data_IF_717164034890
#
_entry.id   IF_717164034890
#
_cell.length_a   1.000
_cell.length_b   1.000
_cell.length_c   1.000
_cell.angle_alpha   90.00
_cell.angle_beta   90.00
_cell.angle_gamma   90.00
#
_symmetry.space_group_name_H-M   'P 1'
#
loop_
_entity.id
_entity.type
_entity.pdbx_description
1 polymer ?
#
# COMPACT_ATOMS: atom_id res chain seq x y z
N UNK A 1 3.50 1.32 -10.52
CA UNK A 1 3.66 0.42 -9.76
C UNK A 1 2.41 -1.02 -10.14
N UNK A 2 1.82 -0.53 -10.62
CA UNK A 2 0.94 -2.02 -11.36
C UNK A 2 2.45 -2.76 -12.18
N UNK A 3 3.01 -1.90 -13.19
CA UNK A 3 4.05 -2.34 -13.66
C UNK A 3 5.11 -3.36 -13.13
N UNK A 4 5.63 -2.86 -11.54
CA UNK A 4 6.44 -3.33 -10.70
C UNK A 4 5.96 -4.78 -10.21
N UNK A 5 4.53 -4.96 -9.85
CA UNK A 5 4.22 -6.35 -9.83
C UNK A 5 4.11 -6.91 -11.24
N UNK A 6 4.02 -6.80 -12.25
CA UNK A 6 3.82 -7.58 -13.48
C UNK A 6 5.27 -7.67 -13.92
N UNK A 7 6.34 -7.14 -14.03
CA UNK A 7 7.45 -7.28 -14.38
C UNK A 7 8.89 -7.82 -13.24
N UNK A 8 8.20 -7.72 -12.17
CA UNK A 8 9.16 -8.14 -10.84
C UNK A 8 10.14 -6.72 -10.20
N UNK A 9 9.83 -5.94 -10.88
CA UNK A 9 10.91 -4.73 -10.09
C UNK A 9 10.25 -4.27 -9.16
N UNK A 10 11.57 -3.68 -8.48
CA UNK A 10 11.51 -3.34 -7.17
C UNK A 10 10.86 -1.78 -7.31
N UNK A 11 9.61 -2.07 -6.51
CA UNK A 11 8.34 -0.67 -6.45
C UNK A 11 9.25 0.73 -5.93
N UNK A 12 9.89 0.40 -4.90
CA UNK A 12 10.68 1.90 -4.56
C UNK A 12 11.11 2.49 -5.32
N UNK A 13 12.08 1.73 -5.69
CA UNK A 13 12.95 2.22 -7.10
C UNK A 13 12.76 2.83 -8.10
N UNK A 14 11.65 2.17 -8.50
CA UNK A 14 10.68 2.45 -9.97
C UNK A 14 9.93 3.69 -9.67
N UNK A 15 9.54 3.91 -8.29
CA UNK A 15 8.71 5.08 -8.02
C UNK A 15 9.57 6.16 -7.83
N UNK A 16 10.50 6.48 -7.06
CA UNK A 16 11.67 6.91 -7.20
C UNK A 16 12.33 7.76 -7.95
N UNK A 17 12.68 6.61 -9.42
CA UNK A 17 12.97 7.47 -10.63
C UNK A 17 11.71 7.98 -11.51
N UNK A 18 10.63 7.76 -11.27
CA UNK A 18 9.35 8.22 -11.83
C UNK A 18 9.72 9.45 -11.52
N UNK A 19 9.41 9.89 -9.98
CA UNK A 19 9.46 11.40 -9.56
C UNK A 19 10.74 12.03 -9.76
N UNK A 20 11.31 11.53 -10.37
CA UNK A 20 13.12 12.34 -10.68
C UNK A 20 12.79 12.81 -11.73
N UNK A 21 12.21 11.80 -12.66
CA UNK A 21 11.97 12.10 -14.28
C UNK A 21 10.49 13.46 -14.00
N UNK A 22 9.71 13.48 -13.18
CA UNK A 22 8.40 14.59 -13.14
C UNK A 22 8.70 15.40 -12.27
N UNK A 23 9.96 15.62 -12.07
CA UNK A 23 9.95 16.54 -10.57
C UNK A 23 8.96 16.71 -9.71
N UNK A 24 8.84 16.05 -9.46
CA UNK A 24 7.73 15.67 -8.29
C UNK A 24 8.04 14.50 -7.23
N UNK A 25 7.64 15.09 -6.13
CA UNK A 25 7.84 14.77 -4.59
C UNK A 25 5.95 13.67 -4.59
N UNK A 26 5.91 12.82 -4.01
CA UNK A 26 4.27 12.27 -3.59
C UNK A 26 4.66 11.07 -2.35
N UNK A 27 5.11 11.77 -0.87
CA UNK A 27 4.96 10.92 0.60
C UNK A 27 4.24 9.54 0.24
N UNK A 28 3.02 9.83 -0.38
CA UNK A 28 1.67 8.34 -0.05
C UNK A 28 2.25 7.82 -1.14
N UNK A 29 2.89 7.96 -2.67
CA UNK A 29 2.70 6.91 -3.39
C UNK A 29 4.13 6.25 -2.79
N UNK A 30 5.36 6.89 -2.42
CA UNK A 30 6.62 6.22 -1.71
C UNK A 30 6.37 4.98 -0.60
N UNK A 31 5.46 5.92 0.21
CA UNK A 31 4.85 4.58 1.31
C UNK A 31 4.08 3.92 0.62
N UNK A 32 3.23 3.76 -0.06
CA UNK A 32 2.94 2.97 -1.01
C UNK A 32 3.62 2.00 -1.28
N UNK A 33 4.82 2.17 -2.14
CA UNK A 33 5.70 1.21 -2.82
C UNK A 33 6.32 0.61 -1.53
N UNK A 34 6.83 1.26 -0.21
CA UNK A 34 7.13 0.64 0.77
C UNK A 34 6.33 -0.50 0.75
N UNK A 35 4.97 -0.40 1.45
CA UNK A 35 4.16 -1.45 1.50
C UNK A 35 4.26 -2.64 1.23
N UNK A 36 3.80 -2.46 -0.95
CA UNK A 36 4.15 -3.66 -1.57
C UNK A 36 5.72 -4.26 -1.42
N UNK A 37 6.46 -3.80 -1.24
CA UNK A 37 7.51 -4.37 -1.03
C UNK A 37 7.61 -4.85 0.52
N UNK A 38 7.70 -4.25 1.32
CA UNK A 38 7.99 -4.92 2.79
C UNK A 38 6.76 -5.83 3.29
N UNK A 39 5.48 -5.73 2.64
CA UNK A 39 4.26 -5.95 3.29
C UNK A 39 3.66 -6.72 2.35
N UNK A 40 4.41 -7.35 1.10
CA UNK A 40 3.56 -7.89 0.06
C UNK A 40 1.94 -7.40 -0.57
N UNK A 41 1.91 -6.05 -0.40
CA UNK A 41 0.57 -5.50 -0.60
C UNK A 41 0.27 -4.95 -2.25
N UNK A 42 -0.78 -5.76 -2.41
CA UNK A 42 -1.06 -5.37 -4.30
C UNK A 42 -0.95 -3.87 -4.38
N UNK A 43 -0.65 -3.86 -5.57
CA UNK A 43 -0.85 -1.90 -6.05
C UNK A 43 -2.10 -1.09 -5.32
N UNK A 44 -3.16 -1.38 -5.60
CA UNK A 44 -4.34 -1.13 -4.97
C UNK A 44 -4.67 -0.95 -3.20
N UNK A 45 -4.19 -2.10 -2.85
CA UNK A 45 -4.02 -2.08 -1.44
C UNK A 45 -2.91 -1.20 -0.97
N UNK A 46 -1.98 -1.35 -1.57
CA UNK A 46 -0.99 -0.23 -0.77
C UNK A 46 -1.20 1.03 -1.31
N UNK A 47 -2.13 1.62 -2.13
CA UNK A 47 -2.41 2.92 -2.48
C UNK A 47 -3.28 3.24 -1.01
N UNK A 48 -4.48 2.20 -0.79
CA UNK A 48 -5.46 2.67 -0.05
C UNK A 48 -4.86 2.78 1.31
N UNK A 49 -3.75 1.94 1.93
CA UNK A 49 -3.59 1.70 3.11
C UNK A 49 -2.21 3.30 3.22
N UNK A 50 -1.66 4.14 1.83
CA UNK A 50 -0.97 4.88 2.27
C UNK A 50 -1.86 5.54 2.19
N UNK A 51 -3.41 6.15 2.02
CA UNK A 51 -3.81 7.47 1.62
C UNK A 51 -4.83 7.37 2.75
N UNK A 52 -4.68 6.20 3.72
CA UNK A 52 -6.27 6.17 4.56
C UNK A 52 -6.26 7.47 5.93
N UNK A 53 -5.02 7.57 6.06
CA UNK A 53 -4.77 8.42 7.24
C UNK A 53 -4.60 7.95 8.90
N UNK A 54 -4.04 6.96 8.66
CA UNK A 54 -4.17 5.62 9.71
C UNK A 54 -5.34 5.09 10.22
N UNK A 55 -6.45 5.36 9.74
CA UNK A 55 -7.80 4.20 9.76
C UNK A 55 -8.31 4.03 8.35
N UNK A 56 -8.37 2.65 8.23
CA UNK A 56 -8.41 1.58 6.98
C UNK A 56 -9.95 1.23 7.29
N UNK A 57 -11.10 1.16 6.09
CA UNK A 57 -11.78 0.20 5.99
C UNK A 57 -12.31 -0.59 5.52
N UNK A 58 -12.04 -2.10 6.06
CA UNK A 58 -11.37 -3.40 4.98
C UNK A 58 -12.40 -4.34 6.09
N UNK A 59 -12.76 -5.48 4.72
CA UNK A 59 -12.53 -7.07 5.39
C UNK A 59 -11.24 -7.97 5.31
N UNK A 60 -10.40 -6.85 4.61
CA UNK A 60 -9.15 -7.61 4.23
C UNK A 60 -8.37 -7.44 5.50
N UNK A 61 -7.68 -8.50 6.20
CA UNK A 61 -6.76 -9.20 7.17
C UNK A 61 -5.29 -8.53 6.68
N UNK A 62 -5.01 -8.31 5.89
CA UNK A 62 -3.64 -7.54 5.31
C UNK A 62 -3.00 -6.57 5.89
N UNK A 63 -4.48 -5.70 6.10
CA UNK A 63 -3.86 -4.05 6.88
C UNK A 63 -3.49 -4.69 8.07
N UNK A 64 -3.96 -5.63 8.76
CA UNK A 64 -3.56 -5.55 10.41
C UNK A 64 -2.22 -5.71 10.88
N UNK A 65 -1.38 -6.19 9.85
CA UNK A 65 0.06 -5.83 10.10
C UNK A 65 0.64 -4.78 9.60
N UNK A 66 -0.13 -3.31 9.52
CA UNK A 66 0.72 -2.55 8.78
C UNK A 66 0.63 -1.29 10.05
N UNK A 67 0.01 -1.51 11.06
CA UNK A 67 -0.18 -0.40 11.91
C UNK A 67 -0.81 0.42 12.07
N UNK A 68 -1.96 0.56 10.94
CA UNK A 68 -2.85 1.23 10.87
C UNK A 68 -4.21 0.43 11.41
N UNK A 69 -4.84 1.50 12.12
CA UNK A 69 -6.43 1.06 12.42
C UNK A 69 -7.03 0.67 11.56
N UNK A 70 -7.63 -0.63 11.77
CA UNK A 70 -8.44 -1.26 10.69
C UNK A 70 -10.01 -1.12 11.42
N UNK A 71 -10.62 -0.69 10.75
CA UNK A 71 -12.61 -0.66 10.57
C UNK A 71 -13.05 -2.14 10.10
N UNK A 72 -13.07 -2.89 11.48
CA UNK A 72 -13.79 -4.47 10.67
C UNK A 72 -14.70 -4.52 9.79
N UNK A 73 -15.29 -5.35 8.71
CA UNK A 73 -16.33 -4.82 7.96
C UNK A 73 -16.55 -6.28 7.57
N UNK A 74 -16.13 -7.23 8.17
CA UNK A 74 -16.33 -8.79 8.42
C UNK A 74 -17.30 -9.00 9.54
N UNK A 75 -18.20 -9.88 9.31
CA UNK A 75 -19.18 -10.44 10.35
C UNK A 75 -18.16 -10.83 11.63
N UNK A 76 -18.34 -10.54 13.07
CA UNK A 76 -18.20 -11.07 14.31
C UNK A 76 -17.72 -12.38 14.18
N UNK A 77 -16.73 -13.61 14.33
CA UNK A 77 -16.85 -14.53 14.30
C UNK A 77 -17.45 -14.55 15.49
N UNK A 78 -18.91 -15.73 15.23
CA UNK A 78 -19.96 -16.50 16.09
C UNK A 78 -18.99 -17.30 17.33
N UNK A 79 -18.92 -16.90 17.98
CA UNK A 79 -18.50 -17.99 19.21
C UNK A 79 -19.07 -19.50 19.13
#
# INVERSE_FOLDING_TARGET
MILSKKFGLDPVRLLAAVMAIIEGENEDYLRAAYYMKEHNLNPFDAVHAAKCGGVIISSDKAFDKLGIKRIKLEKPEEE
#
